data_IF_833160581156
#
_entry.id   IF_833160581156
#
_cell.length_a   1.000
_cell.length_b   1.000
_cell.length_c   1.000
_cell.angle_alpha   90.00
_cell.angle_beta   90.00
_cell.angle_gamma   90.00
#
_symmetry.space_group_name_H-M   'P 1'
#
loop_
_entity.id
_entity.type
_entity.pdbx_description
1 polymer ?
#
# COMPACT_ATOMS: atom_id res chain seq x y z
N UNK A 1 6.56 15.54 25.40
CA UNK A 1 5.34 14.46 24.16
C UNK A 1 6.26 15.65 23.00
N UNK A 2 6.67 14.46 22.22
CA UNK A 2 6.99 15.92 20.63
C UNK A 2 5.61 15.86 19.94
N UNK A 3 5.18 16.80 19.38
CA UNK A 3 3.90 17.12 18.68
C UNK A 3 4.78 16.59 17.26
N UNK A 4 3.68 15.56 16.07
CA UNK A 4 4.02 15.52 15.02
C UNK A 4 2.55 16.45 14.19
N UNK A 5 3.26 17.05 13.06
CA UNK A 5 2.49 17.75 12.31
C UNK A 5 2.38 17.33 10.94
N UNK A 6 1.29 17.55 10.13
CA UNK A 6 0.97 17.08 9.29
C UNK A 6 1.25 18.60 8.08
N UNK A 7 2.50 18.88 7.33
CA UNK A 7 2.89 19.79 6.99
C UNK A 7 2.43 20.60 5.20
N UNK A 8 2.13 19.15 4.72
CA UNK A 8 1.36 18.90 3.39
C UNK A 8 0.86 17.82 2.93
N UNK A 9 0.05 17.53 2.39
CA UNK A 9 -0.46 16.17 1.51
C UNK A 9 -0.75 16.49 0.11
N UNK A 10 -0.60 15.44 -0.55
CA UNK A 10 -1.25 15.30 -1.95
C UNK A 10 -2.15 13.81 -2.17
N UNK A 11 -2.81 13.57 -3.46
CA UNK A 11 -3.48 12.72 -4.17
C UNK A 11 -3.14 12.51 -5.58
N UNK A 12 -3.56 11.62 -5.76
CA UNK A 12 -3.72 11.04 -7.23
C UNK A 12 -5.54 11.57 -7.17
N UNK A 13 -5.80 11.73 -8.50
CA UNK A 13 -7.75 11.24 -8.28
C UNK A 13 -8.00 9.40 -8.47
N UNK A 14 -8.78 9.28 -7.89
CA UNK A 14 -9.58 7.94 -7.66
C UNK A 14 -9.92 7.14 -8.77
N UNK A 15 -8.81 6.46 -9.81
CA UNK A 15 -9.44 5.56 -10.88
C UNK A 15 -10.15 4.45 -10.67
N UNK A 16 -11.43 4.41 -11.33
CA UNK A 16 -11.97 2.92 -11.06
C UNK A 16 -11.32 1.75 -12.13
N UNK A 17 -11.18 0.62 -11.61
CA UNK A 17 -10.84 -0.67 -12.16
C UNK A 17 -10.62 -0.62 -13.78
N UNK A 18 -9.26 -0.98 -14.51
CA UNK A 18 -9.41 -0.56 -15.92
C UNK A 18 -10.09 0.93 -16.60
N UNK A 19 -9.64 1.64 -15.64
CA UNK A 19 -10.64 2.66 -16.28
C UNK A 19 -8.99 3.65 -16.48
N UNK A 20 -9.20 4.84 -15.76
CA UNK A 20 -7.85 6.23 -16.16
C UNK A 20 -6.41 5.65 -16.04
N UNK A 21 -6.19 4.81 -15.02
CA UNK A 21 -4.46 4.07 -14.85
C UNK A 21 -4.51 2.89 -14.96
N UNK A 22 -5.53 2.29 -15.64
CA UNK A 22 -5.53 0.56 -16.09
C UNK A 22 -3.88 -0.14 -16.93
N UNK A 23 -3.33 1.41 -16.61
CA UNK A 23 -1.37 0.79 -18.04
C UNK A 23 -0.66 1.49 -16.56
N UNK A 24 -1.27 1.99 -15.66
CA UNK A 24 -0.09 2.79 -14.73
C UNK A 24 -0.19 1.44 -13.62
N UNK A 25 1.15 1.34 -13.67
CA UNK A 25 2.01 0.70 -12.81
C UNK A 25 1.55 1.05 -10.82
N UNK A 26 1.16 0.81 -9.85
CA UNK A 26 1.13 1.23 -9.33
C UNK A 26 2.44 2.10 -7.79
N UNK A 27 3.59 1.78 -8.33
CA UNK A 27 4.91 2.79 -8.25
C UNK A 27 4.96 3.37 -8.79
N UNK A 28 4.60 3.67 -10.03
CA UNK A 28 4.35 4.89 -10.80
C UNK A 28 3.53 5.99 -10.59
N UNK A 29 2.72 5.20 -10.33
CA UNK A 29 1.86 6.44 -9.64
C UNK A 29 2.07 6.87 -8.35
N UNK A 30 2.47 6.47 -7.62
CA UNK A 30 2.78 6.62 -6.24
C UNK A 30 4.17 7.67 -6.56
N UNK A 31 5.04 7.19 -7.22
CA UNK A 31 6.22 8.09 -7.32
C UNK A 31 5.59 9.51 -8.15
N UNK A 32 4.77 9.49 -8.84
CA UNK A 32 4.03 11.02 -9.61
C UNK A 32 3.08 11.77 -8.41
N UNK A 33 3.11 10.99 -7.76
CA UNK A 33 2.54 11.54 -6.11
C UNK A 33 3.27 12.22 -5.29
N UNK A 34 4.30 11.66 -5.19
CA UNK A 34 5.94 11.75 -4.11
C UNK A 34 6.50 13.10 -4.60
N UNK A 35 6.42 12.79 -5.89
CA UNK A 35 7.18 13.96 -7.07
C UNK A 35 6.63 15.30 -6.60
N UNK A 36 5.45 14.93 -6.66
CA UNK A 36 4.39 16.05 -6.54
C UNK A 36 4.22 16.88 -5.39
N UNK A 37 4.23 16.01 -4.26
CA UNK A 37 4.52 16.36 -2.55
C UNK A 37 5.53 16.87 -2.32
N UNK A 38 7.38 16.12 -2.61
CA UNK A 38 8.29 16.64 -2.02
C UNK A 38 8.94 16.97 -3.18
N UNK A 39 9.57 18.46 -3.26
CA UNK A 39 10.16 19.34 -4.25
C UNK A 39 11.95 18.57 -4.08
N UNK A 40 12.84 18.57 -5.17
CA UNK A 40 13.58 17.89 -5.43
C UNK A 40 14.47 17.78 -4.32
N UNK A 41 15.06 19.22 -4.04
CA UNK A 41 16.25 19.27 -3.36
C UNK A 41 15.73 19.53 -1.63
N UNK A 42 14.44 19.40 -0.94
CA UNK A 42 13.93 18.47 0.18
C UNK A 42 14.08 17.16 0.26
N UNK A 43 13.95 16.66 -0.79
CA UNK A 43 13.93 15.01 -0.81
C UNK A 43 14.87 14.38 0.10
N UNK A 44 16.39 14.89 -0.03
CA UNK A 44 17.23 14.46 1.09
C UNK A 44 17.75 14.71 2.56
N UNK A 45 16.42 15.34 3.14
CA UNK A 45 16.11 15.60 4.41
C UNK A 45 15.14 14.79 4.23
N UNK A 46 14.57 13.77 3.58
CA UNK A 46 13.38 13.06 4.19
C UNK A 46 14.44 11.96 5.00
N UNK A 47 14.15 11.19 6.10
CA UNK A 47 14.69 10.46 7.38
C UNK A 47 13.76 8.65 6.43
N UNK A 48 12.41 9.11 6.22
CA UNK A 48 11.90 7.72 6.08
C UNK A 48 10.47 7.79 4.79
N UNK A 49 10.52 7.30 4.03
CA UNK A 49 8.98 6.89 3.35
C UNK A 49 8.34 5.61 3.76
N UNK A 50 6.75 6.19 4.24
CA UNK A 50 6.17 4.72 4.65
C UNK A 50 5.09 4.57 3.99
N UNK A 51 5.04 3.46 2.82
CA UNK A 51 3.76 3.52 1.96
C UNK A 51 3.20 2.40 1.85
N UNK A 52 1.43 2.41 2.04
CA UNK A 52 0.34 1.30 3.00
C UNK A 52 0.31 0.34 1.44
N UNK A 53 0.14 -0.80 1.18
CA UNK A 53 -0.21 -1.06 0.24
C UNK A 53 -0.95 -2.45 0.48
N UNK A 54 -2.46 -2.43 0.35
CA UNK A 54 -3.33 -3.98 0.34
C UNK A 54 -3.39 -5.19 -0.40
N UNK A 55 -3.59 -4.38 -1.77
CA UNK A 55 -3.75 -5.10 -3.22
C UNK A 55 -2.76 -6.10 -3.33
N UNK A 56 -1.17 -5.42 -2.92
CA UNK A 56 -0.37 -6.39 -2.69
C UNK A 56 0.61 -6.09 -4.40
N UNK A 57 1.55 -5.31 -4.23
CA UNK A 57 2.54 -5.93 -5.75
C UNK A 57 3.52 -6.76 -5.18
N UNK A 58 4.66 -7.12 -6.13
CA UNK A 58 5.89 -7.97 -5.95
C UNK A 58 6.37 -6.82 -4.77
N UNK A 59 7.06 -7.58 -3.72
CA UNK A 59 8.11 -6.55 -3.33
C UNK A 59 7.87 -5.63 -2.16
N UNK A 60 9.13 -4.88 -2.02
CA UNK A 60 8.36 -3.93 -1.19
C UNK A 60 8.18 -2.51 -2.24
N UNK A 61 7.06 -1.95 -2.27
CA UNK A 61 6.07 -1.19 -3.31
C UNK A 61 6.99 0.19 -2.81
N UNK A 62 6.97 0.48 -1.61
CA UNK A 62 7.26 1.44 -0.78
C UNK A 62 8.38 1.87 -1.56
N UNK A 63 9.61 1.30 -1.06
CA UNK A 63 11.08 1.36 -1.69
C UNK A 63 11.04 1.71 -3.21
N UNK A 64 10.39 0.62 -4.04
CA UNK A 64 9.79 1.00 -5.24
C UNK A 64 9.52 2.00 -6.10
N UNK A 65 8.80 2.36 -5.42
CA UNK A 65 8.11 3.64 -5.17
C UNK A 65 9.19 5.32 -5.41
N UNK A 66 9.83 4.89 -4.19
CA UNK A 66 10.61 6.06 -3.63
C UNK A 66 11.80 6.03 -4.18
N UNK A 67 12.26 4.91 -4.90
CA UNK A 67 13.55 5.20 -5.85
C UNK A 67 12.95 5.81 -7.30
N UNK A 68 11.73 5.50 -7.58
CA UNK A 68 11.13 5.51 -9.18
C UNK A 68 11.09 7.18 -9.16
N UNK A 69 10.67 7.74 -7.35
CA UNK A 69 10.28 9.09 -7.34
C UNK A 69 11.64 9.89 -7.11
N UNK A 70 12.80 9.55 -7.36
CA UNK A 70 14.20 9.84 -7.65
C UNK A 70 14.91 10.37 -6.07
N UNK A 71 14.00 9.52 -5.24
CA UNK A 71 14.48 10.10 -4.07
C UNK A 71 16.29 9.41 -3.75
N UNK A 72 17.08 10.21 -2.57
CA UNK A 72 18.14 9.11 -2.44
C UNK A 72 18.34 7.78 -2.34
N UNK A 73 19.24 7.09 -3.05
CA UNK A 73 19.21 5.68 -2.33
C UNK A 73 19.36 5.30 -0.51
N UNK A 74 19.81 6.35 -0.02
CA UNK A 74 20.24 6.59 1.60
C UNK A 74 18.69 6.58 1.99
N UNK A 75 17.85 7.28 1.89
CA UNK A 75 16.63 7.26 2.28
C UNK A 75 16.12 6.06 2.61
N UNK A 76 15.70 5.33 3.75
CA UNK A 76 14.91 3.96 3.85
C UNK A 76 13.12 4.24 3.32
N UNK A 77 13.08 3.24 2.66
CA UNK A 77 11.84 3.11 2.37
C UNK A 77 11.23 1.46 2.81
N UNK A 78 9.59 1.50 2.91
CA UNK A 78 9.17 0.39 3.29
C UNK A 78 7.74 0.26 3.22
N UNK A 79 7.17 -0.73 2.77
CA UNK A 79 5.43 -1.13 2.70
C UNK A 79 5.15 -1.92 3.96
N UNK A 80 4.02 -1.17 4.12
CA UNK A 80 2.98 -1.51 5.28
C UNK A 80 1.70 -2.49 4.78
N UNK A 81 1.25 -2.93 4.95
CA UNK A 81 0.13 -4.07 4.88
C UNK A 81 -0.50 -4.41 6.31
N UNK A 82 -1.63 -3.49 6.69
CA UNK A 82 -3.00 -3.52 7.40
C UNK A 82 -4.14 -3.65 7.06
N UNK A 83 -4.25 -4.80 5.15
CA UNK A 83 -5.49 -4.18 4.58
C UNK A 83 -6.11 -3.45 3.72
N UNK A 84 -7.15 -3.25 4.33
CA UNK A 84 -7.92 -1.32 4.03
C UNK A 84 -7.36 -0.47 4.63
N UNK A 85 -6.62 -0.81 5.62
CA UNK A 85 -6.35 0.17 6.62
C UNK A 85 -4.64 0.45 6.43
N UNK A 86 -4.48 0.24 5.40
CA UNK A 86 -3.10 0.41 4.95
C UNK A 86 -2.07 1.34 5.03
N UNK A 87 -2.61 2.44 4.52
CA UNK A 87 -2.51 4.14 4.33
C UNK A 87 -2.82 4.89 5.86
N UNK A 88 -3.56 4.27 6.33
CA UNK A 88 -3.79 4.83 7.93
C UNK A 88 -2.71 4.61 8.77
N UNK A 89 -2.28 3.48 8.91
CA UNK A 89 -1.45 2.59 9.50
C UNK A 89 0.08 3.17 9.49
N UNK A 90 0.34 3.61 8.02
CA UNK A 90 1.56 4.13 7.10
C UNK A 90 1.88 5.33 8.01
N UNK A 91 0.96 6.71 8.94
CA UNK A 91 0.51 7.84 9.24
C UNK A 91 0.71 7.31 10.44
N UNK A 92 0.28 7.02 11.07
CA UNK A 92 0.29 6.28 12.85
C UNK A 92 1.72 5.94 13.10
N UNK A 93 2.54 5.45 12.16
CA UNK A 93 3.64 4.74 12.70
C UNK A 93 4.58 5.88 12.07
N UNK A 94 4.29 6.69 11.06
CA UNK A 94 4.73 8.10 11.33
C UNK A 94 4.76 8.96 11.70
N UNK A 95 3.58 9.50 12.47
CA UNK A 95 3.42 10.05 13.79
C UNK A 95 3.88 9.50 14.83
N UNK A 96 4.34 8.32 15.11
CA UNK A 96 4.61 7.59 16.22
C UNK A 96 6.55 7.88 16.63
N UNK A 97 6.77 7.43 15.47
CA UNK A 97 8.43 7.58 15.31
C UNK A 97 8.66 9.17 15.40
N UNK A 98 8.20 10.56 15.08
CA UNK A 98 8.69 11.60 15.44
C UNK A 98 7.96 11.84 16.39
N UNK A 99 6.84 11.63 17.16
CA UNK A 99 6.83 11.63 18.80
C UNK A 99 7.39 11.33 19.34
N UNK A 100 8.72 9.74 19.01
CA UNK A 100 9.47 9.31 19.84
C UNK A 100 11.09 9.71 19.54
N UNK A 101 10.84 10.90 18.38
CA UNK A 101 12.67 11.27 18.50
C UNK A 101 13.36 10.90 17.28
N UNK A 102 12.66 9.77 16.73
CA UNK A 102 13.52 9.02 15.90
C UNK A 102 13.86 9.35 14.48
N UNK A 103 13.05 9.88 14.34
CA UNK A 103 12.61 10.88 12.36
C UNK A 103 12.09 12.26 12.92
N UNK A 104 12.19 13.27 11.89
CA UNK A 104 11.92 14.92 11.92
C UNK A 104 11.27 14.65 10.93
N UNK A 105 11.62 14.17 10.15
CA UNK A 105 10.58 13.95 8.55
C UNK A 105 10.18 13.16 7.45
N UNK A 106 9.34 12.71 8.09
CA UNK A 106 8.81 11.25 6.85
C UNK A 106 7.45 11.62 6.22
N UNK A 107 7.48 10.94 5.35
CA UNK A 107 6.31 10.76 3.74
C UNK A 107 5.76 9.49 4.28
N UNK A 108 4.13 10.03 4.32
CA UNK A 108 3.56 8.61 4.59
C UNK A 108 2.51 8.60 3.74
N UNK A 109 2.11 7.64 3.34
CA UNK A 109 1.08 7.53 2.94
C UNK A 109 0.55 5.86 1.86
N UNK A 110 -0.20 5.99 1.29
CA UNK A 110 -0.62 4.35 0.29
C UNK A 110 -0.73 4.46 -0.91
N UNK A 111 -0.42 3.57 -1.82
CA UNK A 111 -1.10 3.51 -2.91
C UNK A 111 -1.41 1.64 -3.17
N UNK A 112 -2.73 1.60 -4.35
CA UNK A 112 -3.39 0.24 -4.38
C UNK A 112 -3.78 0.57 -6.28
N UNK A 113 -3.48 -0.52 -7.07
CA UNK A 113 -3.89 -0.50 -8.57
C UNK A 113 -4.76 -1.84 -9.02
N UNK A 114 -5.80 -2.20 -8.38
CA UNK A 114 -6.63 -3.32 -9.16
C UNK A 114 -6.35 -3.62 -10.06
N UNK A 115 -6.14 -2.51 -11.32
CA UNK A 115 -5.76 -2.95 -12.69
C UNK A 115 -4.54 -3.52 -12.96
N UNK A 116 -3.11 -3.47 -11.96
CA UNK A 116 -2.05 -3.96 -12.27
C UNK A 116 -1.52 -4.39 -11.28
N UNK A 117 -2.20 -5.02 -10.72
CA UNK A 117 -1.88 -5.97 -9.42
C UNK A 117 -1.70 -7.61 -10.39
N UNK A 118 -0.87 -7.61 -9.38
CA UNK A 118 0.04 -9.29 -9.92
C UNK A 118 -1.43 -10.35 -9.54
N UNK A 119 -1.32 -11.24 -10.48
CA UNK A 119 -2.33 -12.65 -9.94
C UNK A 119 -1.38 -12.89 -9.21
N UNK A 120 -2.14 -14.18 -7.82
CA UNK A 120 -1.80 -14.95 -7.09
C UNK A 120 -2.15 -16.33 -7.26
N UNK A 121 -1.38 -17.56 -7.16
CA UNK A 121 -1.45 -18.70 -7.02
C UNK A 121 -1.09 -19.02 -5.84
N UNK A 122 -1.66 -20.24 -5.39
CA UNK A 122 -1.28 -20.61 -4.26
C UNK A 122 -0.15 -21.72 -4.84
N UNK A 123 0.92 -22.43 -4.59
CA UNK A 123 2.08 -23.42 -4.64
C UNK A 123 1.38 -24.85 -4.68
N UNK A 124 2.12 -25.71 -5.07
CA UNK A 124 1.71 -26.93 -5.06
C UNK A 124 1.54 -27.81 -3.72
N UNK A 125 2.35 -27.08 -2.84
CA UNK A 125 2.62 -27.70 -1.06
C UNK A 125 1.38 -26.70 -0.20
N UNK A 126 0.72 -25.90 -0.91
CA UNK A 126 -0.22 -24.89 0.11
C UNK A 126 -1.51 -26.25 0.11
N UNK A 127 -1.77 -26.10 1.34
CA UNK A 127 -2.84 -26.73 1.45
C UNK A 127 -4.22 -26.79 1.00
N UNK A 128 -4.39 -25.56 0.56
CA UNK A 128 -5.59 -24.90 -0.27
C UNK A 128 -5.44 -24.72 -2.19
N UNK A 129 -4.17 -25.46 -2.71
CA UNK A 129 -4.14 -25.58 -3.71
C UNK A 129 -5.00 -25.97 -4.98
N UNK A 130 -5.26 -27.01 -4.54
CA UNK A 130 -6.86 -27.81 -5.03
C UNK A 130 -7.86 -27.14 -4.63
N UNK A 131 -8.20 -26.64 -3.55
CA UNK A 131 -9.09 -26.18 -3.67
C UNK A 131 -9.40 -24.61 -4.48
N UNK A 132 -8.50 -24.21 -4.52
CA UNK A 132 -8.56 -22.79 -5.60
C UNK A 132 -8.33 -23.26 -7.22
N UNK A 133 -8.15 -24.37 -7.56
CA UNK A 133 -8.54 -25.11 -8.76
C UNK A 133 -7.02 -24.74 -9.41
N UNK A 134 -5.85 -25.19 -8.12
CA UNK A 134 -4.20 -25.45 -8.79
C UNK A 134 -3.91 -24.47 -9.83
N UNK A 135 -2.67 -24.89 -10.58
CA UNK A 135 -2.30 -23.80 -11.56
C UNK A 135 -2.65 -22.72 -11.92
N UNK A 136 -3.85 -23.26 -12.92
CA UNK A 136 -4.97 -22.17 -13.53
C UNK A 136 -5.68 -21.28 -13.05
N UNK A 137 -5.69 -21.55 -11.53
CA UNK A 137 -6.54 -20.78 -10.48
C UNK A 137 -5.60 -19.31 -9.85
N UNK A 138 -6.53 -18.37 -9.49
CA UNK A 138 -6.17 -17.14 -8.95
C UNK A 138 -6.53 -17.04 -7.89
N UNK A 139 -6.54 -16.83 -6.77
CA UNK A 139 -7.23 -16.57 -5.87
C UNK A 139 -7.32 -14.63 -5.63
N UNK A 140 -8.24 -14.59 -5.57
CA UNK A 140 -8.58 -12.68 -5.54
C UNK A 140 -8.77 -11.97 -4.26
N UNK A 141 -9.19 -13.18 -3.21
CA UNK A 141 -10.05 -12.90 -2.53
C UNK A 141 -8.60 -13.04 -0.82
N UNK A 142 -8.97 -12.11 0.07
CA UNK A 142 -7.34 -12.31 1.07
C UNK A 142 -8.73 -13.01 2.01
N UNK A 143 -7.69 -13.93 2.72
CA UNK A 143 -8.16 -14.64 3.77
C UNK A 143 -8.50 -13.74 5.10
N UNK A 144 -9.40 -13.16 5.35
CA UNK A 144 -9.81 -12.46 6.80
C UNK A 144 -9.86 -13.28 7.91
N UNK A 145 -9.86 -14.35 8.17
CA UNK A 145 -10.01 -14.94 9.06
C UNK A 145 -8.95 -16.58 8.96
N UNK A 146 -8.95 -17.20 10.21
CA UNK A 146 -8.42 -18.71 9.96
C UNK A 146 -10.08 -20.00 9.28
N UNK A 147 -9.96 -20.00 8.41
CA UNK A 147 -11.34 -21.31 7.83
C UNK A 147 -12.30 -19.99 7.15
N UNK A 148 -12.08 -19.14 7.14
CA UNK A 148 -12.31 -18.23 6.39
C UNK A 148 -12.15 -18.11 4.84
N UNK A 149 -13.32 -18.33 4.16
CA UNK A 149 -12.94 -18.33 2.85
C UNK A 149 -14.49 -17.88 1.71
N UNK A 150 -15.06 -17.33 2.31
CA UNK A 150 -16.41 -16.66 1.83
C UNK A 150 -15.87 -15.26 1.10
N UNK A 151 -16.10 -15.47 -0.37
CA UNK A 151 -15.45 -14.48 -1.42
C UNK A 151 -16.31 -12.97 -1.35
N UNK A 152 -18.16 -13.28 -0.34
CA UNK A 152 -18.66 -12.12 0.04
C UNK A 152 -18.90 -12.04 1.29
N UNK A 153 -17.95 -12.34 1.92
CA UNK A 153 -17.50 -11.63 3.39
C UNK A 153 -17.48 -10.50 4.03
N UNK A 154 -17.40 -9.38 3.26
CA UNK A 154 -17.28 -8.12 3.32
C UNK A 154 -18.49 -7.59 3.20
N UNK A 155 -19.57 -8.14 2.12
CA UNK A 155 -20.61 -7.84 1.46
C UNK A 155 -21.41 -8.03 2.58
N UNK A 156 -21.50 -8.95 3.32
CA UNK A 156 -22.49 -9.86 4.21
C UNK A 156 -22.18 -9.53 5.81
N UNK A 157 -21.00 -8.88 5.56
CA UNK A 157 -20.85 -8.07 7.10
C UNK A 157 -21.31 -6.80 6.80
N UNK A 158 -21.00 -6.26 5.67
CA UNK A 158 -22.21 -4.66 5.34
C UNK A 158 -23.66 -4.85 5.52
N UNK A 159 -23.96 -6.05 4.84
CA UNK A 159 -25.42 -6.48 5.39
C UNK A 159 -25.93 -6.34 6.81
N UNK A 160 -25.15 -6.97 7.48
CA UNK A 160 -25.26 -7.35 9.09
C UNK A 160 -25.26 -5.95 10.09
N UNK A 161 -24.73 -5.13 9.09
CA UNK A 161 -23.90 -3.73 9.94
C UNK A 161 -25.42 -2.74 9.68
N UNK A 162 -25.94 -3.08 8.82
CA UNK A 162 -27.38 -2.17 8.14
C UNK A 162 -28.68 -2.88 8.68
N UNK A 163 -28.73 -3.57 9.23
CA UNK A 163 -29.96 -4.46 9.97
C UNK A 163 -29.92 -3.83 11.72
#
# INVERSE_FOLDING_TARGET
MEHAYIIDGRRSYIGVENGMYKHLPAEVLAAEVLCALVPEDVRQTVDEVIVGNGVGASGNIGRLATLTAHFPQAVPAYTVDMQCGSGLEALTIAAAKIRSGQADLIVAGGVDSSSTAPRRAYNRNHPDYERYGGEESFYSVAKFAPGEHDPYAMIRGAERVAL
#
